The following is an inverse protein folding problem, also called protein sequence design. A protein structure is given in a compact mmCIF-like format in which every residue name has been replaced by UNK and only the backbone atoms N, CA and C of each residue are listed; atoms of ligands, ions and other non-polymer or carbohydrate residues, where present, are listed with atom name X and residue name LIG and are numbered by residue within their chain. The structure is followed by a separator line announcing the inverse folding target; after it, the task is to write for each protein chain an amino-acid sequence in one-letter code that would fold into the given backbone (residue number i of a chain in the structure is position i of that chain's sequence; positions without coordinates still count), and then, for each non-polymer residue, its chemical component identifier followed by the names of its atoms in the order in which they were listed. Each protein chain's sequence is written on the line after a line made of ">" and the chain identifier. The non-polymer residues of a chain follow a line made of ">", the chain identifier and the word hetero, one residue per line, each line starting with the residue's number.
data_IF_492926926517
#
_entry.id   IF_492926926517
#
_cell.length_a   1.000
_cell.length_b   1.000
_cell.length_c   1.000
_cell.angle_alpha   90.00
_cell.angle_beta   90.00
_cell.angle_gamma   90.00
#
_symmetry.space_group_name_H-M   'P 1'
#
loop_
_entity.id
_entity.type
_entity.pdbx_description
1 polymer ?
#
# COMPACT_ATOMS: atom_id res chain seq x y z
N UNK A 1 -39.92 -13.93 6.79
CA UNK A 1 -38.74 -13.01 6.55
C UNK A 1 -37.89 -13.18 7.95
N UNK A 2 -36.65 -13.70 8.13
CA UNK A 2 -36.01 -13.96 9.35
C UNK A 2 -35.95 -12.68 9.88
N UNK A 3 -35.22 -12.49 11.03
CA UNK A 3 -34.37 -11.38 12.09
C UNK A 3 -33.56 -10.79 11.28
N UNK A 4 -32.89 -11.62 10.73
CA UNK A 4 -31.79 -11.43 10.27
C UNK A 4 -31.40 -10.29 8.38
N UNK A 5 -32.99 -10.41 8.11
CA UNK A 5 -32.69 -9.94 6.49
C UNK A 5 -33.76 -8.43 6.66
N UNK A 6 -34.71 -8.45 8.42
CA UNK A 6 -34.83 -7.39 8.66
C UNK A 6 -33.70 -6.21 9.65
N UNK A 7 -32.74 -6.84 10.22
CA UNK A 7 -31.68 -5.96 10.47
C UNK A 7 -30.82 -5.65 9.16
N UNK A 8 -30.54 -5.98 8.34
CA UNK A 8 -29.48 -6.29 6.96
C UNK A 8 -30.51 -4.69 6.27
N UNK A 9 -31.97 -5.10 6.58
CA UNK A 9 -32.54 -4.07 5.06
C UNK A 9 -32.53 -2.65 6.19
N UNK A 10 -32.56 -2.73 7.32
CA UNK A 10 -32.39 -1.40 8.76
C UNK A 10 -30.89 -0.34 8.16
N UNK A 11 -30.07 -1.31 8.62
CA UNK A 11 -28.51 -0.92 7.57
C UNK A 11 -28.38 -0.35 6.87
N UNK A 12 -28.67 -1.20 5.84
CA UNK A 12 -28.81 -0.54 4.16
C UNK A 12 -29.54 0.80 3.93
N UNK A 13 -30.51 0.91 4.77
CA UNK A 13 -31.49 2.18 4.57
C UNK A 13 -30.42 3.15 5.26
N UNK A 14 -29.76 3.27 5.86
CA UNK A 14 -28.56 4.21 6.39
C UNK A 14 -27.53 4.37 5.38
N UNK A 15 -27.19 3.77 4.65
CA UNK A 15 -26.10 3.39 4.31
C UNK A 15 -26.57 4.66 2.29
N UNK A 16 -25.71 5.64 2.04
CA UNK A 16 -26.34 6.46 1.00
C UNK A 16 -25.81 5.22 -0.79
N UNK A 17 -27.37 5.87 -1.12
CA UNK A 17 -27.22 5.26 -3.00
C UNK A 17 -25.65 5.75 -3.44
N UNK A 18 -25.36 4.46 -4.17
CA UNK A 18 -23.50 4.44 -4.68
C UNK A 18 -22.48 4.38 -4.09
N UNK A 19 -22.82 4.72 -2.36
CA UNK A 19 -22.02 3.81 -1.09
C UNK A 19 -21.25 2.84 -2.15
N UNK A 20 -19.56 2.50 -1.89
CA UNK A 20 -19.06 1.60 -2.41
C UNK A 20 -18.10 0.76 -1.47
N UNK A 21 -18.71 -0.36 -1.06
CA UNK A 21 -18.41 -1.76 -0.21
C UNK A 21 -17.12 -2.08 -0.88
N UNK A 22 -16.13 -2.36 0.00
CA UNK A 22 -14.66 -3.05 -0.57
C UNK A 22 -14.06 -4.05 0.28
N UNK A 23 -13.00 -4.37 -0.40
CA UNK A 23 -12.15 -5.64 0.32
C UNK A 23 -10.77 -4.46 0.14
N UNK A 24 -9.64 -4.76 0.87
CA UNK A 24 -8.49 -4.46 0.38
C UNK A 24 -7.62 -5.14 1.38
N UNK A 25 -6.09 -5.09 -0.16
CA UNK A 25 -4.91 -6.22 0.64
C UNK A 25 -3.63 -5.33 0.49
N UNK A 26 -2.40 -6.02 0.76
CA UNK A 26 -1.26 -5.79 0.23
C UNK A 26 -0.27 -7.10 -0.46
N UNK A 27 0.57 -6.80 -1.67
CA UNK A 27 1.21 -7.28 -2.07
C UNK A 27 2.19 -8.48 -1.07
N UNK A 28 2.90 -7.88 -0.39
CA UNK A 28 3.90 -8.52 0.38
C UNK A 28 3.00 -9.18 1.61
N UNK A 29 1.99 -8.87 1.95
CA UNK A 29 1.13 -9.80 3.11
C UNK A 29 0.31 -10.84 2.22
N UNK A 30 -0.14 -10.90 1.03
CA UNK A 30 -1.01 -11.93 0.54
C UNK A 30 0.05 -13.09 -1.02
N UNK A 31 0.43 -12.55 -1.86
CA UNK A 31 1.19 -12.73 -2.18
C UNK A 31 1.82 -13.86 -2.56
N UNK A 32 3.00 -14.15 -1.85
CA UNK A 32 4.08 -15.23 -1.78
C UNK A 32 4.88 -15.34 -2.99
N UNK A 33 5.35 -16.28 -3.70
CA UNK A 33 6.23 -16.54 -4.85
C UNK A 33 7.23 -15.41 -4.61
N UNK A 34 7.93 -15.58 -3.19
CA UNK A 34 8.91 -14.44 -3.10
C UNK A 34 10.18 -14.72 -4.32
N UNK A 35 10.16 -15.96 -4.62
CA UNK A 35 11.25 -15.88 -5.63
C UNK A 35 11.44 -16.02 -6.86
N UNK A 36 10.00 -15.33 -7.17
CA UNK A 36 9.91 -15.27 -8.64
C UNK A 36 9.61 -13.28 -8.92
N UNK A 37 10.36 -12.64 -7.68
CA UNK A 37 10.27 -11.04 -7.74
C UNK A 37 11.45 -10.78 -7.51
N UNK A 38 12.12 -9.39 -7.32
CA UNK A 38 13.63 -9.16 -6.07
C UNK A 38 12.87 -9.21 -5.10
N UNK A 39 13.92 -8.69 -4.41
CA UNK A 39 13.99 -8.81 -2.91
C UNK A 39 13.04 -7.48 -2.14
N UNK A 40 12.83 -7.69 -1.53
CA UNK A 40 12.52 -6.21 -0.55
C UNK A 40 12.47 -5.74 0.66
N UNK A 41 12.91 -4.75 1.78
CA UNK A 41 13.22 -4.42 3.11
C UNK A 41 12.67 -5.08 3.71
N UNK A 42 11.14 -5.63 3.85
CA UNK A 42 10.72 -6.86 4.41
C UNK A 42 10.62 -8.09 4.07
N UNK A 43 11.94 -8.97 3.40
CA UNK A 43 12.17 -9.89 3.05
C UNK A 43 13.38 -10.38 3.35
N UNK A 44 13.93 -8.59 3.79
CA UNK A 44 15.35 -8.92 4.97
C UNK A 44 15.23 -8.38 6.33
N UNK A 45 13.38 -7.82 6.52
CA UNK A 45 13.59 -7.24 7.73
C UNK A 45 13.05 -8.74 8.65
N UNK A 46 12.77 -9.58 7.76
CA UNK A 46 12.22 -11.19 8.57
C UNK A 46 13.43 -11.70 8.79
N UNK A 47 14.65 -11.27 8.40
CA UNK A 47 15.84 -12.43 8.40
C UNK A 47 16.47 -11.75 9.96
N UNK A 48 16.32 -10.62 10.37
CA UNK A 48 16.70 -10.12 11.74
C UNK A 48 16.14 -10.67 12.88
N UNK A 49 17.18 -11.12 13.66
CA UNK A 49 16.75 -12.17 15.32
C UNK A 49 15.29 -11.38 15.46
N UNK A 50 14.12 -11.92 16.07
CA UNK A 50 13.29 -11.13 16.81
C UNK A 50 12.57 -10.36 16.26
N UNK A 51 12.46 -9.84 14.96
CA UNK A 51 11.63 -8.52 14.14
C UNK A 51 10.10 -9.26 14.24
N UNK A 52 10.19 -10.46 13.82
CA UNK A 52 8.76 -10.85 13.52
C UNK A 52 8.52 -12.15 14.64
N UNK A 53 7.28 -11.76 15.43
CA UNK A 53 6.93 -12.90 16.95
C UNK A 53 7.04 -14.33 16.22
N UNK A 54 6.65 -14.34 15.26
CA UNK A 54 6.11 -15.81 14.96
C UNK A 54 7.28 -16.50 13.77
N UNK A 55 8.23 -15.47 13.15
CA UNK A 55 9.31 -15.29 11.92
C UNK A 55 8.62 -15.76 11.07
N UNK A 56 7.22 -15.45 10.68
CA UNK A 56 6.53 -15.83 9.60
C UNK A 56 7.49 -14.77 8.14
N UNK A 57 7.44 -15.39 7.19
CA UNK A 57 8.27 -14.94 5.69
C UNK A 57 7.09 -14.12 4.71
N UNK A 58 7.62 -14.03 3.78
CA UNK A 58 6.78 -13.21 2.52
C UNK A 58 6.44 -15.30 1.78
N UNK A 59 6.62 -16.01 2.45
CA UNK A 59 6.13 -17.67 1.90
C UNK A 59 5.79 -17.97 2.73
N UNK A 60 4.53 -19.13 2.16
CA UNK A 60 3.95 -18.88 1.02
C UNK A 60 3.05 -17.82 1.34
N UNK A 61 2.56 -16.27 2.48
CA UNK A 61 1.92 -15.48 2.76
C UNK A 61 0.29 -16.60 2.18
N UNK A 62 -0.80 -16.23 1.92
CA UNK A 62 -1.84 -16.32 1.28
C UNK A 62 -1.90 -17.19 -0.34
N UNK A 63 -0.44 -17.43 -0.41
CA UNK A 63 -0.16 -17.93 -2.19
C UNK A 63 -1.19 -17.30 -3.00
N UNK A 64 -1.59 -15.65 -3.28
CA UNK A 64 -2.45 -15.14 -4.13
C UNK A 64 -1.98 -15.19 -5.50
N UNK A 65 -0.29 -15.28 -5.81
CA UNK A 65 -0.07 -15.04 -6.78
C UNK A 65 -0.50 -16.42 -8.22
N UNK A 66 -0.24 -17.70 -7.27
CA UNK A 66 -1.17 -18.96 -7.56
C UNK A 66 -2.32 -19.34 -7.38
N UNK A 67 -2.66 -18.16 -6.60
CA UNK A 67 -4.58 -18.68 -6.41
C UNK A 67 -5.71 -17.42 -7.11
N UNK A 68 -5.24 -16.53 -7.72
CA UNK A 68 -5.90 -15.60 -8.37
C UNK A 68 -6.98 -15.43 -8.68
N UNK A 69 -7.76 -16.54 -9.73
CA UNK A 69 -8.85 -16.45 -9.85
C UNK A 69 -9.83 -17.23 -8.63
N UNK A 70 -8.55 -17.97 -7.37
CA UNK A 70 -9.87 -17.88 -6.28
C UNK A 70 -10.47 -17.24 -5.62
N UNK A 71 -9.34 -16.17 -5.84
CA UNK A 71 -9.52 -15.00 -4.77
C UNK A 71 -10.44 -14.07 -5.72
N UNK A 72 -10.45 -14.14 -6.66
CA UNK A 72 -11.55 -13.44 -7.70
C UNK A 72 -12.68 -13.88 -8.09
N UNK A 73 -12.81 -15.17 -7.72
CA UNK A 73 -14.29 -15.85 -7.44
C UNK A 73 -15.11 -15.59 -6.10
N UNK A 74 -13.40 -15.37 -4.97
CA UNK A 74 -14.24 -14.92 -3.53
C UNK A 74 -14.72 -13.41 -3.23
N UNK A 75 -14.12 -12.95 -3.83
CA UNK A 75 -14.43 -11.62 -4.08
C UNK A 75 -15.97 -10.92 -4.33
N UNK A 76 -16.21 -11.76 -6.00
CA UNK A 76 -17.17 -11.92 -6.54
C UNK A 76 -18.66 -12.41 -5.87
N UNK A 77 -18.12 -13.40 -5.27
CA UNK A 77 -19.06 -13.97 -4.67
C UNK A 77 -19.43 -13.04 -3.07
N UNK A 78 -18.57 -12.34 -2.02
CA UNK A 78 -18.76 -11.88 -1.47
C UNK A 78 -19.70 -10.42 -1.75
N UNK A 79 -19.34 -10.14 -3.39
CA UNK A 79 -20.51 -9.08 -3.81
C UNK A 79 -20.08 -7.47 -3.29
N UNK A 80 -18.44 -7.47 -3.69
CA UNK A 80 -18.21 -6.05 -3.01
C UNK A 80 -18.13 -5.19 -4.61
N UNK A 81 -18.26 -3.91 -4.30
CA UNK A 81 -18.02 -3.23 -5.48
C UNK A 81 -16.90 -2.74 -5.88
N UNK A 82 -15.49 -3.22 -4.62
CA UNK A 82 -14.32 -2.40 -5.23
C UNK A 82 -13.03 -3.45 -4.39
N UNK A 83 -12.11 -3.66 -5.32
CA UNK A 83 -11.31 -4.34 -4.52
C UNK A 83 -9.86 -3.76 -4.52
N UNK A 84 -9.20 -2.92 -3.40
CA UNK A 84 -8.44 -2.61 -3.41
C UNK A 84 -6.97 -3.29 -2.88
N UNK A 85 -6.12 -3.05 -3.59
CA UNK A 85 -4.80 -3.85 -3.94
C UNK A 85 -3.69 -2.85 -3.85
N UNK A 86 -2.24 -3.60 -3.33
CA UNK A 86 -1.17 -3.03 -4.05
C UNK A 86 -0.48 -3.48 -5.27
N UNK A 87 0.20 -2.86 -5.75
CA UNK A 87 1.63 -3.21 -6.67
C UNK A 87 2.66 -3.67 -5.72
N UNK A 88 3.66 -4.98 -5.94
CA UNK A 88 4.77 -5.14 -5.70
C UNK A 88 5.68 -3.82 -6.27
N UNK A 89 6.69 -3.66 -5.99
CA UNK A 89 7.34 -3.26 -6.57
C UNK A 89 8.69 -3.61 -7.17
N UNK A 90 9.19 -4.64 -6.33
CA UNK A 90 10.17 -5.53 -6.47
C UNK A 90 9.59 -6.71 -7.74
N UNK A 91 8.70 -6.45 -7.67
CA UNK A 91 7.69 -7.60 -8.62
C UNK A 91 7.65 -6.78 -10.58
N UNK A 92 7.28 -5.22 -10.44
CA UNK A 92 7.39 -4.90 -11.86
C UNK A 92 8.63 -4.03 -11.98
N UNK A 93 9.84 -4.01 -11.27
CA UNK A 93 10.73 -3.33 -10.95
C UNK A 93 11.84 -4.21 -10.30
N UNK A 94 12.28 -5.41 -10.17
CA UNK A 94 13.35 -6.17 -9.46
C UNK A 94 14.80 -5.00 -9.30
N UNK A 95 15.03 -4.92 -8.09
CA UNK A 95 15.91 -3.93 -7.65
C UNK A 95 15.51 -2.56 -7.55
N UNK A 96 14.48 -1.92 -8.24
CA UNK A 96 14.17 -0.67 -8.27
C UNK A 96 14.97 0.13 -9.10
N UNK A 97 15.93 -0.37 -10.10
CA UNK A 97 16.23 0.21 -10.63
C UNK A 97 16.95 0.06 -12.27
N UNK A 98 16.16 -1.09 -12.45
CA UNK A 98 16.77 -1.85 -13.88
C UNK A 98 14.94 -1.88 -14.59
N UNK A 99 15.48 -2.84 -15.26
CA UNK A 99 14.23 -3.12 -16.53
C UNK A 99 12.92 -3.53 -15.84
N UNK A 100 11.64 -2.99 -16.18
CA UNK A 100 10.23 -3.94 -15.80
C UNK A 100 10.30 -5.07 -16.39
N UNK A 101 9.80 -5.79 -15.17
CA UNK A 101 9.47 -7.23 -15.15
C UNK A 101 8.05 -7.73 -16.17
N UNK A 102 8.18 -8.05 -17.22
CA UNK A 102 7.22 -8.27 -17.80
C UNK A 102 6.20 -9.21 -17.56
N UNK A 103 6.82 -10.60 -16.39
CA UNK A 103 5.95 -11.55 -15.88
C UNK A 103 5.25 -10.73 -14.67
N UNK A 104 5.95 -9.81 -14.23
CA UNK A 104 5.57 -8.55 -12.65
C UNK A 104 3.81 -7.73 -13.41
N UNK A 105 4.46 -7.38 -14.28
CA UNK A 105 3.08 -6.63 -15.15
C UNK A 105 2.00 -7.31 -15.84
N UNK A 106 2.62 -8.96 -16.22
CA UNK A 106 1.53 -9.54 -16.57
C UNK A 106 0.67 -10.01 -15.61
N UNK A 107 0.92 -9.95 -14.36
CA UNK A 107 0.49 -10.76 -13.06
C UNK A 107 -0.70 -9.56 -12.95
N UNK A 108 -0.40 -8.09 -12.76
CA UNK A 108 -1.38 -7.19 -12.83
C UNK A 108 -2.27 -7.10 -13.36
N UNK A 109 -2.29 -7.13 -14.92
CA UNK A 109 -3.12 -6.75 -16.09
C UNK A 109 -4.00 -8.17 -15.80
N UNK A 110 -3.64 -9.66 -15.44
CA UNK A 110 -4.46 -10.43 -15.44
C UNK A 110 -5.49 -10.28 -14.00
N UNK A 111 -4.81 -9.54 -12.72
CA UNK A 111 -5.46 -9.40 -11.93
C UNK A 111 -6.43 -8.14 -11.84
N UNK A 112 -6.25 -7.21 -12.81
CA UNK A 112 -6.71 -6.07 -13.25
C UNK A 112 -8.03 -6.55 -14.10
N UNK A 113 -8.18 -7.28 -15.31
CA UNK A 113 -8.75 -7.74 -16.20
C UNK A 113 -9.62 -9.13 -15.08
N UNK A 114 -9.56 -9.58 -14.34
CA UNK A 114 -10.25 -10.61 -13.60
C UNK A 114 -11.52 -9.99 -12.87
N UNK A 115 -11.21 -9.01 -11.90
CA UNK A 115 -11.65 -8.11 -11.36
C UNK A 115 -12.91 -7.44 -12.21
N UNK A 116 -12.20 -7.29 -13.73
CA UNK A 116 -13.50 -6.08 -14.25
C UNK A 116 -14.18 -7.30 -14.99
N UNK A 117 -13.82 -8.44 -15.35
CA UNK A 117 -14.53 -9.21 -15.78
C UNK A 117 -15.90 -9.36 -14.84
N UNK A 118 -15.44 -9.48 -13.39
CA UNK A 118 -16.57 -9.87 -12.28
C UNK A 118 -16.99 -8.75 -11.55
N UNK A 119 -17.05 -7.40 -12.61
CA UNK A 119 -17.36 -5.91 -12.13
C UNK A 119 -16.87 -5.51 -11.03
N UNK A 120 -15.62 -6.21 -10.34
CA UNK A 120 -15.13 -5.42 -9.44
C UNK A 120 -14.57 -3.98 -9.66
N UNK A 121 -14.68 -2.98 -9.18
CA UNK A 121 -13.30 -2.16 -9.39
C UNK A 121 -12.34 -2.27 -9.08
N UNK A 122 -11.35 -2.21 -9.81
CA UNK A 122 -10.17 -2.20 -8.95
C UNK A 122 -9.38 -0.60 -8.86
N UNK A 123 -9.13 -0.81 -7.35
CA UNK A 123 -8.90 0.39 -6.62
C UNK A 123 -6.81 0.82 -6.63
N UNK A 124 -6.15 0.46 -7.07
CA UNK A 124 -4.48 0.58 -6.89
C UNK A 124 -3.49 1.72 -5.69
N UNK A 125 -3.14 0.83 -5.25
CA UNK A 125 -1.69 1.65 -4.12
C UNK A 125 -0.65 1.45 -4.89
N UNK A 126 0.29 2.07 -5.04
CA UNK A 126 1.03 1.93 -5.45
C UNK A 126 2.25 1.42 -4.86
N UNK A 127 2.50 1.95 -3.26
CA UNK A 127 3.44 1.76 -2.50
C UNK A 127 2.70 1.21 -1.17
N UNK A 128 2.79 0.18 -0.72
CA UNK A 128 2.86 -0.77 -0.22
C UNK A 128 4.11 -1.59 1.33
N UNK A 129 4.73 -0.40 1.37
CA UNK A 129 5.91 -0.90 2.46
C UNK A 129 6.78 -1.96 1.72
N UNK A 130 7.13 -2.46 0.38
CA UNK A 130 7.87 -3.51 0.22
C UNK A 130 8.73 -2.94 -1.10
N UNK A 131 9.65 -1.80 -0.06
CA UNK A 131 10.65 -0.80 -0.86
C UNK A 131 11.97 -2.14 -1.60
N UNK A 132 12.13 -2.21 -2.82
CA UNK A 132 13.27 -2.54 -3.24
C UNK A 132 14.41 -2.66 -2.14
N UNK A 133 15.29 -4.23 -2.21
CA UNK A 133 16.37 -3.96 -1.29
C UNK A 133 16.97 -3.31 -1.44
N UNK A 134 17.66 -3.18 -2.87
CA UNK A 134 18.75 -2.61 -3.05
C UNK A 134 18.52 -1.04 -3.20
N UNK A 135 17.33 -0.73 -3.76
CA UNK A 135 16.97 1.23 -2.75
C UNK A 135 17.07 1.23 -1.26
N UNK A 136 16.86 0.32 -0.74
CA UNK A 136 17.53 0.35 0.71
C UNK A 136 18.69 0.66 0.77
N UNK A 137 19.43 -0.44 0.45
CA UNK A 137 21.12 -0.09 0.31
C UNK A 137 21.78 1.18 0.25
N UNK A 138 21.12 1.94 -1.08
CA UNK A 138 21.56 3.13 -1.21
C UNK A 138 20.82 4.24 -0.47
N UNK A 139 20.24 3.64 0.87
CA UNK A 139 19.52 5.05 1.83
C UNK A 139 18.64 4.94 1.48
N UNK A 140 17.14 4.09 0.82
CA UNK A 140 16.13 4.00 0.70
C UNK A 140 15.17 5.24 0.49
N UNK A 141 14.54 4.93 1.79
CA UNK A 141 13.71 6.74 1.25
C UNK A 141 14.28 7.82 2.37
N UNK A 142 15.79 7.97 2.39
CA UNK A 142 16.26 9.11 2.88
C UNK A 142 17.35 9.37 1.78
N UNK A 143 17.06 8.58 0.61
CA UNK A 143 18.13 8.75 -0.49
C UNK A 143 17.54 9.58 -1.19
N UNK A 144 18.81 10.70 -1.24
CA UNK A 144 17.88 11.66 -2.68
C UNK A 144 17.26 11.41 -3.65
N UNK A 145 18.16 10.07 -4.54
CA UNK A 145 17.38 9.79 -5.90
C UNK A 145 16.20 8.49 -5.63
N UNK A 146 15.41 8.61 -4.34
CA UNK A 146 14.42 8.34 -4.38
C UNK A 146 13.27 8.69 -4.96
N UNK A 147 12.89 10.02 -5.25
CA UNK A 147 12.14 10.97 -6.01
C UNK A 147 12.01 9.76 -7.44
N UNK A 148 13.08 10.10 -8.11
CA UNK A 148 13.33 9.88 -9.98
C UNK A 148 12.88 8.39 -9.74
N UNK A 149 13.39 7.07 -8.63
CA UNK A 149 12.63 5.77 -8.80
C UNK A 149 11.46 5.77 -8.40
N UNK A 150 10.60 6.61 -7.61
CA UNK A 150 9.38 6.56 -7.86
C UNK A 150 8.19 6.91 -8.51
N UNK A 151 9.41 8.00 -9.26
CA UNK A 151 8.26 8.76 -10.34
C UNK A 151 8.51 7.40 -11.68
N UNK A 152 9.79 6.84 -11.34
CA UNK A 152 9.56 5.59 -12.88
C UNK A 152 9.17 4.72 -12.06
N UNK A 153 8.71 4.42 -11.35
CA UNK A 153 7.81 3.10 -11.05
C UNK A 153 6.32 3.70 -11.20
N UNK A 154 5.98 5.16 -10.86
CA UNK A 154 4.91 5.17 -10.84
C UNK A 154 4.26 5.43 -11.98
N UNK A 155 4.98 5.77 -12.97
CA UNK A 155 5.01 5.86 -14.37
C UNK A 155 5.08 4.67 -14.95
N UNK A 156 5.77 3.29 -15.05
CA UNK A 156 5.34 1.84 -15.65
C UNK A 156 4.17 1.57 -15.21
N UNK A 157 3.81 1.67 -14.09
CA UNK A 157 2.56 1.42 -13.42
C UNK A 157 1.46 1.96 -14.14
N UNK A 158 1.25 3.19 -14.11
CA UNK A 158 0.40 3.96 -14.84
C UNK A 158 0.16 3.79 -16.07
N UNK A 159 1.17 4.29 -16.83
CA UNK A 159 0.95 3.70 -18.66
C UNK A 159 0.33 2.74 -19.24
N UNK A 160 -0.03 1.54 -18.10
CA UNK A 160 -0.12 0.02 -18.00
C UNK A 160 -1.42 -0.09 -18.01
N UNK A 161 -1.94 0.49 -17.00
CA UNK A 161 -3.07 0.27 -16.39
C UNK A 161 -4.12 1.14 -16.14
N UNK A 162 -3.77 2.88 -16.29
CA UNK A 162 -4.52 4.20 -16.05
C UNK A 162 -5.79 3.96 -16.68
N UNK A 163 -5.61 3.45 -18.12
CA UNK A 163 -7.14 2.81 -18.94
C UNK A 163 -8.00 2.09 -17.95
N UNK A 164 -7.90 1.61 -16.81
CA UNK A 164 -9.03 0.19 -16.43
C UNK A 164 -9.05 0.63 -14.79
N UNK A 165 -7.69 1.24 -14.65
CA UNK A 165 -7.53 1.33 -12.63
C UNK A 165 -8.88 2.50 -12.67
N UNK A 166 -9.65 2.13 -11.30
CA UNK A 166 -10.81 3.29 -10.97
C UNK A 166 -10.48 4.04 -10.18
N UNK A 167 -9.50 3.72 -9.20
CA UNK A 167 -9.03 4.68 -8.23
C UNK A 167 -7.73 5.05 -7.91
N UNK A 168 -6.67 5.71 -7.32
CA UNK A 168 -5.19 5.21 -7.62
C UNK A 168 -4.50 5.89 -5.90
N UNK A 169 -3.81 5.12 -5.49
CA UNK A 169 -2.97 5.96 -3.76
C UNK A 169 -2.12 5.93 -4.20
N UNK A 170 -1.22 6.46 -3.86
CA UNK A 170 0.17 6.85 -4.51
C UNK A 170 1.14 5.92 -3.33
N UNK A 171 0.72 6.03 -2.13
CA UNK A 171 1.15 5.39 -0.98
C UNK A 171 0.10 4.82 0.32
N UNK A 172 0.62 4.40 0.94
CA UNK A 172 -0.44 3.95 2.15
C UNK A 172 0.33 3.79 3.12
N UNK A 173 -0.30 5.04 4.11
CA UNK A 173 0.33 4.64 5.37
C UNK A 173 2.05 5.68 5.62
N UNK A 174 2.22 6.59 5.42
CA UNK A 174 3.42 7.05 5.27
C UNK A 174 3.95 7.37 6.30
N UNK A 175 2.97 7.55 7.47
CA UNK A 175 3.13 7.25 8.76
C UNK A 175 4.37 6.20 9.42
N UNK A 176 3.59 4.87 8.79
CA UNK A 176 4.24 3.86 9.29
C UNK A 176 5.47 3.37 9.10
N UNK A 177 5.87 4.00 8.03
CA UNK A 177 7.18 3.91 6.90
C UNK A 177 8.50 5.11 7.68
N UNK A 178 7.83 5.97 7.91
CA UNK A 178 8.49 7.22 8.66
C UNK A 178 8.77 6.65 10.04
N UNK A 179 8.05 6.19 10.55
CA UNK A 179 7.92 6.49 12.26
C UNK A 179 8.31 5.12 12.36
N UNK A 180 7.25 3.99 12.29
CA UNK A 180 7.64 2.75 12.32
C UNK A 180 8.86 2.07 11.83
N UNK A 181 9.40 2.54 10.94
CA UNK A 181 10.10 1.53 9.86
C UNK A 181 11.35 2.76 10.67
N UNK A 182 11.81 3.85 10.20
CA UNK A 182 12.81 4.91 10.27
C UNK A 182 13.31 5.57 11.75
N UNK A 183 12.34 5.79 12.70
CA UNK A 183 12.30 5.89 14.25
C UNK A 183 12.29 4.74 15.46
N UNK A 184 11.38 3.89 15.66
CA UNK A 184 11.49 2.90 16.54
C UNK A 184 11.49 1.44 15.88
N UNK A 185 12.00 1.26 14.89
CA UNK A 185 13.03 0.07 14.02
C UNK A 185 11.72 -1.06 14.50
N UNK A 186 10.32 -0.67 14.53
CA UNK A 186 9.51 -1.63 14.75
C UNK A 186 8.71 -2.41 13.07
N UNK A 187 8.81 -1.91 12.27
CA UNK A 187 8.71 -2.10 10.90
C UNK A 187 9.97 -2.04 9.71
N UNK A 188 10.20 -2.92 8.59
CA UNK A 188 11.22 -2.79 7.85
C UNK A 188 11.63 -0.95 7.40
N UNK A 189 12.43 -0.75 7.21
CA UNK A 189 13.62 -1.40 6.91
C UNK A 189 14.50 -1.85 8.74
N UNK A 190 13.91 -1.25 9.85
CA UNK A 190 14.47 -1.28 11.11
C UNK A 190 15.64 -0.27 11.37
N UNK A 191 15.50 0.64 10.86
CA UNK A 191 16.09 1.86 11.35
C UNK A 191 15.64 2.57 12.77
N UNK A 192 16.39 2.76 13.37
CA UNK A 192 16.44 3.37 14.98
C UNK A 192 16.82 5.02 14.78
N UNK A 193 16.23 5.84 14.26
CA UNK A 193 16.77 7.27 14.20
C UNK A 193 15.63 8.06 13.94
N UNK A 194 15.24 8.87 14.84
CA UNK A 194 14.59 9.80 14.53
C UNK A 194 14.49 11.00 13.96
N UNK A 195 16.00 11.75 13.47
CA UNK A 195 16.41 12.46 12.71
C UNK A 195 16.12 12.36 10.79
N UNK A 196 16.36 10.61 11.16
CA UNK A 196 16.82 9.90 9.66
C UNK A 196 14.70 9.98 8.86
N UNK A 197 14.16 9.84 10.57
CA UNK A 197 12.59 9.43 10.55
C UNK A 197 12.04 10.56 9.50
N UNK A 198 12.40 11.88 10.47
CA UNK A 198 11.61 12.77 9.71
C UNK A 198 12.29 13.71 8.40
N UNK A 199 13.13 12.89 7.82
CA UNK A 199 13.62 13.38 6.52
C UNK A 199 12.96 12.41 5.70
N UNK A 200 13.07 10.66 6.09
CA UNK A 200 11.83 10.25 5.22
C UNK A 200 10.45 10.62 5.66
N UNK A 201 9.67 11.09 6.16
CA UNK A 201 8.31 11.61 6.31
C UNK A 201 8.33 12.58 5.29
N UNK A 202 9.04 13.91 5.05
CA UNK A 202 9.25 14.84 4.60
C UNK A 202 9.31 14.10 2.21
N UNK A 203 10.39 13.35 2.42
CA UNK A 203 10.73 12.63 1.02
C UNK A 203 9.68 11.65 0.43
N UNK A 204 8.83 11.30 1.50
CA UNK A 204 7.17 9.92 0.88
C UNK A 204 6.49 11.23 0.58
N UNK A 205 6.30 12.41 1.45
CA UNK A 205 5.13 13.61 1.14
C UNK A 205 5.82 13.78 -0.54
N UNK A 206 6.94 14.67 -1.06
CA UNK A 206 7.03 15.15 -1.72
C UNK A 206 6.89 13.94 -3.26
N UNK A 207 7.44 12.34 -2.61
CA UNK A 207 7.14 11.66 -3.63
C UNK A 207 6.21 11.08 -4.20
N UNK A 208 5.44 11.26 -2.99
CA UNK A 208 3.65 11.49 -3.59
C UNK A 208 3.09 12.38 -4.37
N UNK A 209 3.31 13.65 -4.07
CA UNK A 209 3.22 14.63 -5.12
C UNK A 209 3.25 14.39 -6.61
N UNK A 210 4.64 14.17 -6.63
CA UNK A 210 5.53 13.81 -7.84
C UNK A 210 4.85 12.76 -8.51
N UNK A 211 4.46 11.57 -8.05
CA UNK A 211 3.65 10.72 -8.29
C UNK A 211 2.36 11.09 -9.18
N UNK A 212 1.72 11.91 -7.94
CA UNK A 212 0.50 12.24 -8.24
C UNK A 212 0.63 13.15 -9.96
N UNK A 213 1.69 13.81 -10.15
CA UNK A 213 1.72 14.08 -11.47
C UNK A 213 2.11 13.64 -12.41
N UNK A 214 2.92 12.09 -12.43
CA UNK A 214 3.20 11.19 -13.14
C UNK A 214 1.79 10.71 -13.76
N UNK A 215 0.65 10.39 -12.35
CA UNK A 215 -0.48 9.81 -12.62
C UNK A 215 -1.24 10.60 -13.80
N UNK A 216 -1.30 12.26 -13.32
CA UNK A 216 -1.88 12.53 -14.06
C UNK A 216 -2.05 12.79 -15.35
N UNK A 217 -0.60 12.77 -15.67
CA UNK A 217 0.14 12.72 -16.97
C UNK A 217 -0.50 11.81 -17.87
N UNK A 218 -0.65 10.40 -17.18
CA UNK A 218 -1.00 9.28 -17.71
C UNK A 218 -2.65 8.93 -17.84
N UNK A 219 -3.12 10.12 -17.01
CA UNK A 219 -4.36 10.53 -17.26
C UNK A 219 -5.32 8.92 -16.19
N UNK A 220 -4.52 8.72 -15.34
CA UNK A 220 -5.05 7.46 -14.22
C UNK A 220 -6.41 8.82 -13.43
N UNK A 221 -7.84 7.70 -13.33
CA UNK A 221 -8.71 8.17 -12.36
C UNK A 221 -8.89 8.50 -11.26
N UNK A 222 -8.75 9.61 -10.45
CA UNK A 222 -9.24 9.61 -8.87
C UNK A 222 -7.22 9.18 -8.63
N UNK A 223 -6.15 10.17 -8.79
CA UNK A 223 -5.37 10.27 -7.66
C UNK A 223 -5.70 10.41 -6.52
N UNK A 224 -4.98 9.54 -5.76
CA UNK A 224 -4.90 10.34 -3.93
C UNK A 224 -3.83 9.46 -3.37
N UNK A 225 -3.66 9.88 -1.67
CA UNK A 225 -2.94 9.40 -0.68
C UNK A 225 -3.78 8.32 0.34
N UNK A 226 -3.46 7.29 0.83
CA UNK A 226 -4.22 6.67 2.39
C UNK A 226 -3.21 7.03 3.65
N UNK A 227 -3.95 7.37 4.27
CA UNK A 227 -3.35 7.67 5.38
C UNK A 227 -3.89 7.01 6.55
N UNK A 228 -3.68 6.84 7.81
CA UNK A 228 -3.55 5.98 9.00
C UNK A 228 -4.31 7.61 10.27
N UNK A 229 -4.98 8.16 9.96
CA UNK A 229 -5.17 8.63 10.77
C UNK A 229 -6.16 8.36 12.01
N UNK A 230 -5.52 9.34 13.03
CA UNK A 230 -6.20 8.39 14.64
C UNK A 230 -6.48 9.44 15.63
N UNK A 231 -8.03 9.33 16.12
CA UNK A 231 -8.27 10.19 17.06
C UNK A 231 -7.13 10.11 18.44
N UNK A 232 -6.93 11.68 18.45
CA UNK A 232 -6.39 11.55 19.58
C UNK A 232 -7.00 12.56 20.69
N UNK A 233 -7.26 11.21 21.75
CA UNK A 233 -7.92 12.10 22.95
C UNK A 233 -6.79 12.70 23.73
N UNK A 234 -7.21 13.46 24.77
CA UNK A 234 -6.61 14.19 26.28
C UNK A 234 -7.35 13.76 26.91
N UNK A 235 -7.22 12.53 27.70
CA UNK A 235 -7.81 11.99 28.81
C UNK A 235 -8.37 13.44 30.20
N UNK A 236 -7.48 14.40 30.11
CA UNK A 236 -7.83 15.56 31.30
C UNK A 236 -6.61 16.58 30.55
N UNK A 237 -7.80 18.08 30.91
CA UNK A 237 -6.96 19.30 30.57
C UNK A 237 -5.78 19.85 30.27
N UNK A 238 -5.03 18.94 31.43
CA UNK A 238 -3.57 19.07 31.89
C UNK A 238 -2.58 18.44 30.72
N UNK A 239 -2.99 17.91 30.12
CA UNK A 239 -1.98 16.86 28.77
C UNK A 239 -2.49 17.40 27.68
N UNK A 240 -3.45 18.30 27.30
CA UNK A 240 -4.00 18.76 25.88
C UNK A 240 -2.77 19.44 25.11
N UNK A 241 -1.44 19.45 25.53
CA UNK A 241 -0.68 20.15 24.45
C UNK A 241 0.07 18.78 24.03
N UNK A 242 0.25 17.67 25.27
CA UNK A 242 1.11 16.56 24.58
C UNK A 242 0.27 15.92 23.46
N UNK A 243 -1.50 15.90 23.86
CA UNK A 243 -2.02 15.46 22.48
C UNK A 243 -2.17 16.31 21.56
N UNK A 244 -1.98 17.36 21.41
CA UNK A 244 -1.97 18.19 20.41
C UNK A 244 -0.96 17.62 19.52
N UNK A 245 0.48 17.75 20.09
CA UNK A 245 1.74 17.55 19.93
C UNK A 245 1.86 16.32 19.17
N UNK A 246 1.22 15.10 19.58
CA UNK A 246 1.01 13.72 18.97
C UNK A 246 0.02 13.98 17.73
N UNK A 247 -0.67 14.45 17.71
CA UNK A 247 -2.07 15.16 16.57
C UNK A 247 -1.06 15.52 15.65
N UNK A 248 -0.36 16.60 15.48
CA UNK A 248 1.08 17.27 14.79
C UNK A 248 1.72 16.17 14.26
N UNK A 249 2.07 14.82 14.80
CA UNK A 249 3.01 14.04 14.12
C UNK A 249 2.41 13.18 13.23
N UNK A 250 1.22 12.61 14.63
CA UNK A 250 0.02 11.56 13.56
C UNK A 250 -0.98 11.77 12.36
N UNK A 251 -1.08 12.94 12.42
CA UNK A 251 -2.03 12.84 11.29
C UNK A 251 -1.87 14.50 10.50
N UNK A 252 -1.70 15.91 11.20
CA UNK A 252 -1.34 17.24 10.41
C UNK A 252 -0.25 17.19 9.51
N UNK A 253 0.46 16.21 9.61
CA UNK A 253 2.03 16.79 8.70
C UNK A 253 1.91 16.17 7.47
N UNK A 254 0.68 15.32 7.15
CA UNK A 254 0.51 14.60 5.91
C UNK A 254 -0.31 14.82 5.05
#
# INVERSE_FOLDING_TARGET
>A
MTKYTALANEVSSRVPAGFLFGAATSSWQIEGSSHTRGSSIWDDFVKVPGAIVDRATADPACDHVNRLEEDLDLLARLGVDSYRFSVSWPRVIPGGKSDVDQKGIDFYDRLIDGLLKRGIKPSLTLYHWDLPSELQAHGGWAWEGIYEQFQHYADVVSSKFADRVFSWATLNEPWVVAYLGNAAGIHAPGIKDPATSLEVAYRLMVASGKAIDVLRSNKANNPGIVLNLTTIIADDDEITDAARHIDNLQNRFW
#
